data_IF_854927745834
#
_entry.id   IF_854927745834
#
_cell.length_a   1.000
_cell.length_b   1.000
_cell.length_c   1.000
_cell.angle_alpha   90.00
_cell.angle_beta   90.00
_cell.angle_gamma   90.00
#
_symmetry.space_group_name_H-M   'P 1'
#
loop_
_entity.id
_entity.type
_entity.pdbx_description
1 polymer ?
#
# COMPACT_ATOMS: atom_id res chain seq x y z
N UNK A 1 27.95 -0.84 -40.42
CA UNK A 1 28.49 -0.03 -39.45
C UNK A 1 26.63 0.25 -38.72
N UNK A 2 26.78 -1.09 -37.33
CA UNK A 2 25.82 -1.30 -37.08
C UNK A 2 25.46 -0.69 -35.30
N UNK A 3 23.94 -0.04 -35.55
CA UNK A 3 23.82 0.82 -33.91
C UNK A 3 23.32 -0.43 -33.22
N UNK A 4 24.30 -0.80 -32.51
CA UNK A 4 23.90 -1.06 -31.46
C UNK A 4 22.84 -0.89 -30.34
N UNK A 5 21.70 -1.33 -30.99
CA UNK A 5 20.57 -0.92 -29.95
C UNK A 5 20.42 -1.45 -28.92
N UNK A 6 20.68 -0.67 -27.75
CA UNK A 6 20.62 -0.75 -26.22
C UNK A 6 19.23 -1.50 -25.57
N UNK A 7 19.17 -3.06 -25.88
CA UNK A 7 18.11 -3.11 -25.55
C UNK A 7 17.76 -3.28 -23.76
N UNK A 8 17.67 -2.19 -23.51
CA UNK A 8 17.44 -2.00 -22.05
C UNK A 8 16.61 -2.95 -21.73
N UNK A 9 16.81 -3.95 -21.11
CA UNK A 9 15.85 -5.06 -19.91
C UNK A 9 14.71 -4.42 -19.44
N UNK A 10 13.59 -4.36 -19.93
CA UNK A 10 12.27 -4.10 -18.92
C UNK A 10 12.70 -3.82 -17.40
N UNK A 11 13.08 -4.98 -17.08
CA UNK A 11 13.48 -5.24 -15.55
C UNK A 11 14.91 -4.46 -15.12
N UNK A 12 15.45 -3.28 -16.13
CA UNK A 12 16.46 -2.95 -15.91
C UNK A 12 15.53 -1.54 -15.52
N UNK A 13 14.93 -0.92 -15.96
CA UNK A 13 14.21 -0.26 -15.53
C UNK A 13 14.01 0.20 -14.32
N UNK A 14 13.87 1.66 -13.96
CA UNK A 14 13.51 1.64 -12.44
C UNK A 14 12.34 1.91 -12.16
N UNK A 15 11.45 1.86 -12.91
CA UNK A 15 10.20 1.84 -12.67
C UNK A 15 9.67 -0.01 -12.40
N UNK A 16 10.17 -0.76 -13.16
CA UNK A 16 10.11 -2.01 -13.13
C UNK A 16 10.83 -2.71 -11.47
N UNK A 17 11.88 -2.10 -11.38
CA UNK A 17 12.37 -2.09 -9.59
C UNK A 17 11.15 -1.68 -8.90
N UNK A 18 10.98 -0.60 -8.97
CA UNK A 18 10.04 -0.22 -8.01
C UNK A 18 8.46 -1.06 -7.93
N UNK A 19 7.86 -1.07 -9.02
CA UNK A 19 6.98 -2.47 -8.59
C UNK A 19 7.69 -4.22 -8.50
N UNK A 20 8.83 -4.33 -8.40
CA UNK A 20 9.27 -6.01 -8.07
C UNK A 20 9.50 -5.21 -6.26
N UNK A 21 10.14 -4.22 -6.01
CA UNK A 21 9.49 -3.48 -4.21
C UNK A 21 8.60 -3.63 -3.81
N UNK A 22 7.72 -2.73 -4.41
CA UNK A 22 6.15 -2.88 -4.08
C UNK A 22 5.51 -3.93 -3.89
N UNK A 23 5.80 -5.53 -4.87
CA UNK A 23 4.75 -6.82 -4.91
C UNK A 23 5.95 -7.55 -3.87
N UNK A 24 7.00 -7.52 -3.72
CA UNK A 24 8.26 -7.64 -2.51
C UNK A 24 7.48 -7.55 -1.15
N UNK A 25 7.31 -6.26 -0.78
CA UNK A 25 6.88 -5.14 0.18
C UNK A 25 5.39 -6.08 0.67
N UNK A 26 4.47 -6.08 -0.49
CA UNK A 26 3.22 -7.02 -0.02
C UNK A 26 2.92 -8.37 0.09
N UNK A 27 4.05 -8.86 -0.37
CA UNK A 27 4.14 -10.25 -0.22
C UNK A 27 4.70 -10.77 1.40
N UNK A 28 5.43 -9.90 1.66
CA UNK A 28 5.97 -9.82 3.00
C UNK A 28 5.00 -9.68 4.16
N UNK A 29 4.31 -8.48 3.51
CA UNK A 29 2.97 -8.21 4.78
C UNK A 29 1.83 -9.10 4.81
N UNK A 30 1.94 -9.72 3.74
CA UNK A 30 0.82 -10.76 3.44
C UNK A 30 1.39 -12.50 4.15
N UNK A 31 2.69 -12.64 4.85
CA UNK A 31 2.86 -13.44 5.00
C UNK A 31 3.48 -13.41 6.64
N UNK A 32 3.65 -12.38 6.96
CA UNK A 32 4.45 -11.58 8.51
C UNK A 32 3.22 -10.72 9.03
N UNK A 33 2.25 -10.42 8.16
CA UNK A 33 1.60 -9.00 8.58
C UNK A 33 0.30 -9.66 9.49
N UNK A 34 0.25 -10.84 9.58
CA UNK A 34 -0.56 -11.28 10.99
C UNK A 34 -0.18 -12.38 11.89
N UNK A 35 0.47 -12.09 12.24
CA UNK A 35 1.89 -13.07 13.39
C UNK A 35 1.11 -12.54 14.96
N UNK A 36 0.86 -11.49 14.66
CA UNK A 36 0.53 -10.55 16.15
C UNK A 36 -1.36 -10.43 15.77
N UNK A 37 -2.14 -10.73 16.80
CA UNK A 37 -3.48 -10.29 17.15
C UNK A 37 -3.83 -8.88 16.69
N UNK A 38 -5.26 -8.74 16.80
CA UNK A 38 -4.93 -6.68 16.79
C UNK A 38 -4.36 -6.01 17.87
N UNK A 39 -4.29 -4.80 16.80
CA UNK A 39 -3.22 -3.66 17.87
C UNK A 39 -4.35 -3.12 18.88
N UNK A 40 -4.48 -2.30 19.82
CA UNK A 40 -5.24 -1.43 20.38
C UNK A 40 -5.42 0.05 19.28
N UNK A 41 -4.74 0.07 18.48
CA UNK A 41 -4.86 1.29 17.26
C UNK A 41 -6.07 0.66 16.14
N UNK A 42 -6.00 -0.71 15.64
CA UNK A 42 -6.64 -0.94 14.73
C UNK A 42 -7.99 -1.21 15.34
N UNK A 43 -8.24 -1.71 16.52
CA UNK A 43 -9.56 -1.78 17.69
C UNK A 43 -9.90 -0.18 17.34
N UNK A 44 -9.52 0.65 17.84
CA UNK A 44 -9.97 2.12 17.64
C UNK A 44 -10.41 2.57 16.31
N UNK A 45 -9.58 2.35 15.57
CA UNK A 45 -10.33 2.01 13.86
C UNK A 45 -11.59 1.69 13.94
N UNK A 46 -11.69 0.47 14.09
CA UNK A 46 -12.68 -0.33 14.08
C UNK A 46 -14.04 0.37 14.86
N UNK A 47 -13.56 0.32 16.15
CA UNK A 47 -14.87 1.03 16.87
C UNK A 47 -15.68 2.38 16.25
N UNK A 48 -14.63 3.34 15.98
CA UNK A 48 -14.64 4.15 14.87
C UNK A 48 -15.59 3.86 13.71
N UNK A 49 -15.20 3.03 12.98
CA UNK A 49 -15.73 2.73 11.67
C UNK A 49 -17.30 2.29 12.16
N UNK A 50 -17.71 2.35 13.13
CA UNK A 50 -19.15 1.27 13.59
C UNK A 50 -20.09 3.24 13.84
N UNK A 51 -19.47 4.09 14.59
CA UNK A 51 -19.72 5.32 14.60
C UNK A 51 -18.86 6.29 13.72
N UNK A 52 -19.15 6.31 12.36
CA UNK A 52 -18.83 7.01 11.26
C UNK A 52 -19.36 8.49 11.55
N UNK A 53 -18.07 9.48 11.77
CA UNK A 53 -18.04 11.03 11.89
C UNK A 53 -17.91 11.35 11.05
N UNK A 54 -17.41 12.88 10.46
CA UNK A 54 -16.65 13.54 9.33
C UNK A 54 -15.52 14.19 10.05
N UNK A 55 -15.83 14.14 11.37
CA UNK A 55 -14.01 14.02 11.88
C UNK A 55 -13.44 13.37 13.26
N UNK A 56 -12.94 12.94 13.30
CA UNK A 56 -12.20 12.74 14.79
C UNK A 56 -10.92 13.75 15.17
N UNK A 57 -10.31 13.38 16.59
CA UNK A 57 -9.89 14.24 17.15
C UNK A 57 -8.72 13.88 16.58
N UNK A 58 -7.95 12.72 16.73
CA UNK A 58 -6.58 11.98 16.18
C UNK A 58 -6.42 11.83 14.42
N UNK A 59 -7.77 11.37 13.85
CA UNK A 59 -7.49 11.23 12.39
C UNK A 59 -8.34 11.73 11.38
N UNK A 60 -7.99 11.65 10.46
CA UNK A 60 -9.30 11.92 9.32
C UNK A 60 -10.29 11.21 9.01
N UNK A 61 -11.31 11.28 8.69
CA UNK A 61 -12.50 10.47 8.83
C UNK A 61 -12.12 9.69 7.22
N UNK A 62 -11.59 9.85 6.28
CA UNK A 62 -11.17 8.93 5.07
C UNK A 62 -10.88 7.66 5.70
N UNK A 63 -9.99 7.96 6.48
CA UNK A 63 -9.23 6.52 7.00
C UNK A 63 -10.27 5.83 7.87
N UNK A 64 -10.85 5.90 8.66
CA UNK A 64 -12.28 5.19 8.91
C UNK A 64 -13.29 4.51 8.36
N UNK A 65 -13.59 5.16 7.11
CA UNK A 65 -14.27 4.84 5.83
C UNK A 65 -13.90 3.96 5.44
N UNK A 66 -12.41 3.97 4.76
CA UNK A 66 -11.28 2.87 4.21
C UNK A 66 -11.98 1.45 4.89
N UNK A 67 -11.88 2.03 6.24
CA UNK A 67 -11.53 0.95 7.36
C UNK A 67 -12.95 0.08 7.32
N UNK A 68 -14.34 0.90 7.36
CA UNK A 68 -15.29 0.17 7.41
C UNK A 68 -15.65 -0.62 5.58
N UNK A 69 -15.09 0.16 4.52
CA UNK A 69 -15.44 -0.90 3.46
C UNK A 69 -14.63 -1.89 3.28
N UNK A 70 -13.15 -1.83 4.24
CA UNK A 70 -12.56 -3.19 4.08
C UNK A 70 -13.24 -4.40 4.71
N UNK A 71 -14.46 -3.56 5.83
CA UNK A 71 -14.62 -4.48 6.96
C UNK A 71 -15.65 -5.15 5.70
N UNK A 72 -16.68 -4.33 5.23
CA UNK A 72 -17.80 -4.76 4.55
C UNK A 72 -17.72 -5.57 3.74
N UNK A 73 -16.69 -5.50 2.83
CA UNK A 73 -15.94 -6.18 1.63
C UNK A 73 -15.18 -7.43 1.75
N UNK A 74 -14.17 -7.49 2.65
CA UNK A 74 -13.13 -8.87 3.06
C UNK A 74 -13.99 -8.92 4.41
N UNK A 75 -14.95 -9.00 5.26
CA UNK A 75 -15.19 -9.59 6.16
C UNK A 75 -14.53 -8.78 7.55
N UNK A 76 -14.33 -9.74 9.08
CA UNK A 76 -13.93 -9.21 10.19
C UNK A 76 -12.95 -9.80 10.14
N UNK A 77 -12.02 -10.21 9.47
CA UNK A 77 -10.46 -10.87 9.04
C UNK A 77 -9.64 -9.60 9.55
N UNK A 78 -8.53 -9.99 10.43
CA UNK A 78 -7.54 -9.32 10.59
C UNK A 78 -6.46 -8.62 9.34
N UNK A 79 -6.44 -9.87 8.27
CA UNK A 79 -6.40 -9.46 6.99
C UNK A 79 -7.01 -8.58 6.06
N UNK A 80 -8.72 -8.35 6.78
CA UNK A 80 -9.68 -7.48 5.80
C UNK A 80 -8.82 -6.02 6.38
N UNK A 81 -8.82 -5.65 7.28
CA UNK A 81 -8.27 -4.37 8.11
C UNK A 81 -7.54 -3.93 7.30
N UNK A 82 -6.36 -4.94 7.48
CA UNK A 82 -5.00 -4.69 7.11
C UNK A 82 -4.51 -4.79 5.54
N UNK A 83 -5.27 -5.23 4.41
CA UNK A 83 -5.22 -5.55 3.47
C UNK A 83 -5.34 -3.91 2.58
N UNK A 84 -6.16 -3.37 2.66
CA UNK A 84 -6.14 -1.74 2.18
C UNK A 84 -4.98 -0.56 2.72
N UNK A 85 -4.59 -0.85 3.80
CA UNK A 85 -3.08 0.00 4.03
C UNK A 85 -1.84 -0.74 3.61
N UNK A 86 -1.86 -2.04 3.59
CA UNK A 86 -1.08 -2.80 3.13
C UNK A 86 -0.99 -2.61 1.09
N UNK A 87 -2.01 -2.34 0.45
CA UNK A 87 -2.07 -2.14 -0.58
C UNK A 87 -1.43 -0.46 -0.77
N UNK A 88 -1.63 0.48 -0.20
CA UNK A 88 -1.62 1.88 -0.22
C UNK A 88 -0.30 1.67 -0.15
N UNK A 89 0.51 1.07 0.95
CA UNK A 89 1.98 1.36 1.15
C UNK A 89 2.74 0.61 -0.01
N UNK A 90 2.31 -0.99 -0.48
CA UNK A 90 2.73 -0.84 -1.88
C UNK A 90 2.44 0.11 -3.26
N UNK A 91 1.55 0.45 -3.69
CA UNK A 91 1.41 1.62 -4.40
C UNK A 91 1.85 3.00 -4.07
N UNK A 92 2.43 3.51 -2.97
CA UNK A 92 3.08 4.66 -2.68
C UNK A 92 4.74 3.91 -3.13
N UNK A 93 5.02 3.05 -3.20
CA UNK A 93 6.49 2.58 -3.81
C UNK A 93 6.45 3.18 -5.31
N UNK A 94 5.06 2.70 -6.17
CA UNK A 94 5.01 2.77 -7.57
C UNK A 94 5.27 4.42 -7.54
N UNK A 95 4.54 5.02 -6.91
CA UNK A 95 4.33 6.34 -7.14
C UNK A 95 5.06 7.36 -6.92
N UNK A 96 6.28 6.88 -6.04
CA UNK A 96 7.30 7.43 -5.64
C UNK A 96 8.42 7.44 -6.70
N UNK A 97 8.70 6.18 -7.43
CA UNK A 97 9.15 5.95 -8.43
C UNK A 97 8.93 6.78 -9.79
N UNK A 98 7.41 6.50 -9.90
CA UNK A 98 7.12 7.43 -10.92
C UNK A 98 7.30 9.11 -10.77
N UNK A 99 7.44 9.71 -9.21
CA UNK A 99 7.53 10.99 -9.60
C UNK A 99 8.85 11.18 -9.32
N UNK A 100 9.64 10.59 -8.88
CA UNK A 100 11.32 10.47 -8.93
C UNK A 100 11.40 10.42 -10.66
N UNK A 101 10.90 9.68 -11.40
CA UNK A 101 10.99 9.72 -13.36
C UNK A 101 10.86 11.40 -13.32
N UNK A 102 9.48 12.13 -13.19
CA UNK A 102 9.34 13.24 -13.60
C UNK A 102 10.44 14.18 -13.39
N UNK A 103 10.45 14.28 -12.04
CA UNK A 103 11.59 15.00 -11.56
C UNK A 103 13.00 14.72 -12.22
N UNK A 104 12.79 14.40 -13.06
CA UNK A 104 14.44 14.18 -14.12
C UNK A 104 15.43 12.81 -13.51
N UNK A 105 15.25 12.23 -12.91
CA UNK A 105 15.87 10.99 -12.02
C UNK A 105 16.42 10.06 -13.06
N UNK A 106 17.12 9.65 -13.93
CA UNK A 106 17.40 9.52 -14.74
C UNK A 106 18.42 7.60 -14.42
N UNK A 107 18.77 7.96 -13.37
CA UNK A 107 19.90 6.70 -13.01
C UNK A 107 19.06 6.03 -11.57
#
# INVERSE_FOLDING_TARGET
>A
MEPSEKLTNFWQTPIAVAFALALVKLFLFLLAGNQYGYFRDELYFLACAEHLAFGYPDHAPLSVWIAKFSREVFGDSLYAIRFLPALAGALRIVLTGLLVREFGGKH
#
